data_IF_015433239908
#
_entry.id   IF_015433239908
#
_cell.length_a   1.000
_cell.length_b   1.000
_cell.length_c   1.000
_cell.angle_alpha   90.00
_cell.angle_beta   90.00
_cell.angle_gamma   90.00
#
_symmetry.space_group_name_H-M   'P 1'
#
loop_
_entity.id
_entity.type
_entity.pdbx_description
1 polymer ?
#
# COMPACT_ATOMS: atom_id res chain seq x y z
N UNK A 1 -1.13 1.16 8.30
CA UNK A 1 0.87 1.38 7.83
C UNK A 1 1.64 0.44 7.13
N UNK A 2 2.28 1.41 6.15
CA UNK A 2 2.46 1.02 5.19
C UNK A 2 2.78 -0.51 3.84
N UNK A 3 2.45 -0.66 3.03
CA UNK A 3 2.83 -1.41 2.48
C UNK A 3 4.10 -0.67 1.14
N UNK A 4 5.60 -1.48 1.65
CA UNK A 4 6.56 -1.17 0.91
C UNK A 4 7.02 -1.65 -0.66
N UNK A 5 6.43 -1.61 -1.72
CA UNK A 5 6.51 -2.57 -2.83
C UNK A 5 7.65 -2.37 -3.58
N UNK A 6 9.27 -3.22 -3.35
CA UNK A 6 10.44 -3.07 -3.95
C UNK A 6 10.27 -3.27 -5.42
N UNK A 7 10.50 -2.57 -6.58
CA UNK A 7 10.81 -3.27 -7.85
C UNK A 7 11.96 -3.06 -8.80
N UNK A 8 12.39 -3.58 -9.42
CA UNK A 8 13.86 -3.77 -10.19
C UNK A 8 14.36 -4.86 -11.26
N UNK A 9 15.00 -5.18 -11.93
CA UNK A 9 15.55 -6.01 -12.98
C UNK A 9 16.01 -6.92 -11.54
N UNK A 10 15.92 -8.51 -12.67
CA UNK A 10 16.51 -9.41 -11.89
C UNK A 10 18.10 -9.03 -11.36
N UNK A 11 18.74 -9.59 -10.28
CA UNK A 11 19.73 -9.45 -10.11
C UNK A 11 20.44 -7.59 -10.04
N UNK A 12 19.44 -7.02 -9.51
CA UNK A 12 19.23 -5.23 -9.55
C UNK A 12 19.86 -4.87 -8.66
N UNK A 13 20.04 -5.63 -7.46
CA UNK A 13 20.20 -5.15 -5.90
C UNK A 13 19.09 -4.93 -4.74
N UNK A 14 18.22 -5.44 -5.13
CA UNK A 14 16.95 -5.46 -4.72
C UNK A 14 17.07 -5.69 -3.02
N UNK A 15 17.42 -6.47 -2.78
CA UNK A 15 17.40 -7.33 -1.64
C UNK A 15 18.85 -6.50 -0.70
N UNK A 16 19.84 -5.89 -0.97
CA UNK A 16 20.62 -5.05 -0.46
C UNK A 16 19.52 -3.86 -0.04
N UNK A 17 19.14 -3.44 -1.20
CA UNK A 17 18.64 -1.84 -1.04
C UNK A 17 17.42 -1.83 0.20
N UNK A 18 16.33 -3.36 -0.22
CA UNK A 18 15.31 -3.68 1.03
C UNK A 18 16.27 -3.56 2.63
N UNK A 19 17.28 -4.45 2.38
CA UNK A 19 18.15 -4.82 3.88
C UNK A 19 18.48 -3.25 4.17
N UNK A 20 18.98 -2.44 3.57
CA UNK A 20 19.47 -1.33 3.89
C UNK A 20 18.24 -0.25 4.61
N UNK A 21 16.90 -0.30 3.58
CA UNK A 21 15.76 0.43 4.09
C UNK A 21 15.31 -0.56 5.50
N UNK A 22 15.36 -1.98 5.89
CA UNK A 22 14.83 -2.47 6.77
C UNK A 22 15.74 -2.03 8.19
N UNK A 23 16.97 -1.97 8.10
CA UNK A 23 18.02 -1.34 9.21
C UNK A 23 17.14 -0.13 9.40
N UNK A 24 17.48 1.05 8.50
CA UNK A 24 17.24 2.42 8.70
C UNK A 24 15.36 2.42 9.23
N UNK A 25 14.62 1.84 8.87
CA UNK A 25 13.31 1.71 9.24
C UNK A 25 13.06 1.29 10.93
N UNK A 26 13.94 -0.04 10.87
CA UNK A 26 14.41 -0.79 12.40
C UNK A 26 14.71 0.68 13.36
N UNK A 27 15.45 1.39 13.19
CA UNK A 27 15.85 2.37 14.05
C UNK A 27 15.38 3.63 14.20
N UNK A 28 14.16 4.33 13.35
CA UNK A 28 13.69 5.08 13.04
C UNK A 28 12.69 4.44 13.96
N UNK A 29 11.99 3.12 14.27
CA UNK A 29 10.99 2.68 15.25
C UNK A 29 11.16 2.69 16.09
N UNK A 30 12.80 2.22 16.62
CA UNK A 30 13.52 1.96 17.79
C UNK A 30 13.62 3.40 18.36
N UNK A 31 14.10 4.16 17.53
CA UNK A 31 13.58 6.21 18.34
C UNK A 31 12.36 6.77 18.78
N UNK A 32 11.56 6.53 17.87
CA UNK A 32 10.38 6.91 17.86
C UNK A 32 10.00 6.02 19.21
N UNK A 33 9.50 5.06 19.58
CA UNK A 33 9.09 4.44 21.06
C UNK A 33 10.03 5.33 22.43
N UNK A 34 11.31 5.52 22.52
CA UNK A 34 12.04 6.33 23.11
C UNK A 34 11.88 8.06 23.99
N UNK A 35 10.97 8.38 22.50
CA UNK A 35 10.64 10.35 22.25
C UNK A 35 9.80 10.28 22.95
N UNK A 36 8.25 9.53 23.23
CA UNK A 36 7.35 9.61 23.77
C UNK A 36 7.26 9.63 25.26
N UNK A 37 8.67 9.15 26.21
CA UNK A 37 8.34 9.57 26.93
C UNK A 37 8.70 11.10 28.19
N UNK A 38 9.01 11.83 27.61
CA UNK A 38 9.29 13.29 27.87
C UNK A 38 8.45 14.43 28.15
N UNK A 39 7.02 14.11 27.99
CA UNK A 39 6.49 15.10 27.72
C UNK A 39 4.28 15.04 28.89
N UNK A 40 4.71 14.35 29.84
CA UNK A 40 3.77 14.70 30.68
C UNK A 40 4.47 15.22 31.73
N UNK A 41 4.74 16.23 32.18
CA UNK A 41 5.34 17.26 33.74
C UNK A 41 4.03 17.07 34.62
N UNK A 42 3.67 16.06 34.64
CA UNK A 42 2.53 16.13 36.23
C UNK A 42 3.05 15.52 37.24
N UNK A 43 3.13 16.04 38.24
CA UNK A 43 3.73 15.80 39.48
C UNK A 43 2.96 14.72 40.34
N UNK A 44 3.46 13.50 40.36
CA UNK A 44 2.61 12.51 41.48
C UNK A 44 3.66 12.14 42.08
N UNK A 45 4.04 12.23 42.69
CA UNK A 45 4.71 11.16 43.91
C UNK A 45 4.20 9.17 44.25
N UNK A 46 4.49 8.79 43.40
CA UNK A 46 4.50 7.43 44.17
C UNK A 46 5.29 6.44 43.65
N UNK A 47 5.54 5.18 44.45
CA UNK A 47 6.84 4.42 43.71
C UNK A 47 6.20 3.56 43.34
N UNK A 48 6.28 3.82 41.65
CA UNK A 48 5.28 2.56 40.60
C UNK A 48 6.11 1.30 40.34
N UNK A 49 5.96 0.36 40.15
CA UNK A 49 6.32 -0.97 39.62
C UNK A 49 7.04 -0.75 38.42
N UNK A 50 8.31 -1.78 38.57
CA UNK A 50 9.21 -2.08 36.92
C UNK A 50 7.93 -1.78 35.79
N UNK A 51 8.81 -0.66 34.70
CA UNK A 51 7.90 -0.52 33.84
C UNK A 51 7.55 -1.50 32.95
N UNK A 52 6.76 -2.11 32.19
CA UNK A 52 6.53 -2.67 31.45
C UNK A 52 6.98 -1.94 30.47
N UNK A 53 7.67 -3.54 29.59
CA UNK A 53 8.53 -2.79 27.82
C UNK A 53 6.36 -2.09 27.35
N UNK A 54 6.58 -0.90 26.89
CA UNK A 54 5.73 -0.20 26.21
C UNK A 54 6.18 -0.40 24.89
N UNK A 55 5.25 -1.18 24.08
CA UNK A 55 4.87 -1.67 22.75
C UNK A 55 5.27 -0.81 21.51
N UNK A 56 6.44 -1.09 20.39
CA UNK A 56 6.64 -0.09 19.67
C UNK A 56 5.26 -0.34 18.64
N UNK A 57 5.03 1.33 17.91
CA UNK A 57 4.45 2.12 17.23
C UNK A 57 3.84 1.30 15.83
N UNK A 58 4.97 1.14 15.96
CA UNK A 58 5.01 -0.26 14.25
C UNK A 58 5.81 -1.36 14.59
N UNK A 59 5.30 -2.50 14.04
CA UNK A 59 5.98 -3.94 13.91
C UNK A 59 6.45 -3.56 12.14
N UNK A 60 7.74 -4.24 11.85
CA UNK A 60 8.36 -3.95 10.67
C UNK A 60 8.40 -5.76 10.36
N UNK A 61 7.98 -6.04 9.27
CA UNK A 61 7.67 -7.11 8.26
C UNK A 61 8.62 -7.55 7.07
N UNK A 62 9.42 -8.38 6.74
CA UNK A 62 10.25 -8.41 5.69
C UNK A 62 10.48 -9.75 4.93
N UNK A 63 9.58 -9.58 3.54
CA UNK A 63 8.71 -10.41 2.96
C UNK A 63 9.38 -10.72 1.30
N UNK A 64 10.33 -12.18 1.19
CA UNK A 64 10.51 -12.06 0.30
C UNK A 64 10.53 -13.26 -1.08
N UNK A 65 11.09 -13.35 -2.02
CA UNK A 65 10.91 -15.04 -2.86
C UNK A 65 11.48 -15.87 -2.22
N UNK A 66 12.99 -15.82 -1.38
CA UNK A 66 13.48 -16.89 -0.67
C UNK A 66 12.84 -16.97 0.87
N UNK A 67 12.25 -15.42 1.69
CA UNK A 67 12.07 -16.12 2.68
C UNK A 67 10.52 -16.80 3.01
N UNK A 68 9.90 -17.42 1.36
CA UNK A 68 8.87 -17.90 1.37
C UNK A 68 9.09 -19.68 0.11
N UNK A 69 10.51 -19.52 0.71
CA UNK A 69 11.08 -20.42 -0.01
C UNK A 69 10.79 -20.26 -2.16
N UNK A 70 10.31 -19.56 -2.84
CA UNK A 70 9.84 -19.68 -3.92
C UNK A 70 11.18 -19.47 -4.35
N UNK A 71 11.45 -20.47 -5.34
CA UNK A 71 12.79 -20.51 -6.29
C UNK A 71 12.48 -19.86 -7.48
N UNK A 72 13.32 -19.52 -8.02
CA UNK A 72 14.06 -18.57 -9.19
C UNK A 72 13.23 -18.82 -10.64
N UNK A 73 12.96 -20.28 -10.49
CA UNK A 73 13.11 -21.13 -11.45
C UNK A 73 10.89 -21.08 -11.92
N UNK A 74 10.39 -20.46 -10.78
CA UNK A 74 8.71 -20.23 -11.04
C UNK A 74 8.71 -19.12 -12.25
N UNK A 75 9.71 -18.46 -12.56
CA UNK A 75 9.72 -17.10 -13.74
C UNK A 75 10.28 -17.72 -15.01
N UNK A 76 10.38 -19.03 -14.90
CA UNK A 76 11.01 -19.44 -16.60
C UNK A 76 9.31 -20.15 -17.02
N UNK A 77 9.53 -19.26 -18.35
CA UNK A 77 8.34 -19.76 -19.02
C UNK A 77 9.03 -21.01 -20.38
N UNK A 78 9.79 -21.54 -19.81
CA UNK A 78 9.77 -22.63 -21.05
C UNK A 78 8.97 -24.06 -20.93
N UNK A 79 8.28 -24.25 -21.41
CA UNK A 79 7.34 -25.53 -21.18
C UNK A 79 8.10 -26.60 -21.14
N UNK A 80 9.58 -26.83 -21.18
CA UNK A 80 10.15 -27.91 -21.39
C UNK A 80 10.88 -28.32 -19.86
N UNK A 81 10.87 -26.86 -18.74
CA UNK A 81 11.32 -26.96 -17.44
C UNK A 81 10.27 -26.86 -16.93
N UNK A 82 9.04 -26.89 -17.40
CA UNK A 82 8.05 -26.84 -16.28
C UNK A 82 8.01 -28.24 -15.18
N UNK A 83 7.88 -28.16 -13.36
CA UNK A 83 8.05 -29.15 -12.94
C UNK A 83 6.39 -29.58 -13.37
N UNK A 84 6.63 -31.31 -13.32
CA UNK A 84 5.41 -31.97 -13.18
C UNK A 84 4.03 -31.74 -12.92
N UNK A 85 3.27 -32.08 -13.16
CA UNK A 85 1.63 -31.56 -12.06
C UNK A 85 1.57 -30.43 -12.90
N UNK A 86 2.52 -29.50 -13.18
CA UNK A 86 2.10 -28.07 -12.78
C UNK A 86 1.44 -27.96 -14.29
N UNK A 87 0.38 -27.01 -14.05
CA UNK A 87 -0.91 -26.94 -15.05
C UNK A 87 -0.29 -26.03 -16.04
N UNK A 88 0.72 -25.60 -16.56
CA UNK A 88 1.24 -24.57 -17.56
C UNK A 88 2.30 -23.57 -16.75
N UNK A 89 3.55 -23.38 -17.54
CA UNK A 89 4.58 -22.25 -16.86
C UNK A 89 3.53 -21.14 -16.67
N UNK A 90 3.04 -20.43 -17.12
CA UNK A 90 2.03 -19.48 -16.61
C UNK A 90 2.00 -19.42 -14.91
N UNK A 91 1.37 -21.15 -14.82
CA UNK A 91 0.83 -20.79 -13.49
C UNK A 91 1.88 -20.82 -12.06
N UNK A 92 2.65 -21.90 -12.69
CA UNK A 92 4.07 -21.25 -11.25
C UNK A 92 4.27 -20.29 -10.77
N UNK A 93 4.52 -19.00 -11.68
CA UNK A 93 4.59 -17.18 -11.34
C UNK A 93 3.16 -17.15 -10.63
N UNK A 94 1.93 -17.64 -11.55
CA UNK A 94 0.82 -16.75 -10.71
C UNK A 94 0.68 -17.75 -9.38
N UNK A 95 0.83 -19.09 -9.17
CA UNK A 95 1.02 -19.38 -7.55
C UNK A 95 2.47 -18.87 -6.50
N UNK A 96 3.22 -18.59 -7.49
CA UNK A 96 3.98 -17.50 -6.60
C UNK A 96 3.38 -16.15 -6.03
N UNK A 97 3.13 -15.45 -7.00
CA UNK A 97 1.90 -14.28 -6.64
C UNK A 97 1.42 -14.51 -5.58
N UNK A 98 0.71 -15.47 -5.82
CA UNK A 98 -0.48 -16.03 -4.82
C UNK A 98 0.04 -16.23 -3.35
N UNK A 99 1.75 -16.93 -3.28
CA UNK A 99 1.88 -16.94 -2.04
C UNK A 99 2.39 -15.94 -1.21
N UNK A 100 2.90 -15.00 -2.19
CA UNK A 100 3.68 -13.92 -1.76
C UNK A 100 2.33 -12.99 -1.30
N UNK A 101 1.43 -12.91 -2.40
CA UNK A 101 -0.17 -12.31 -1.95
C UNK A 101 -0.35 -12.37 0.07
N UNK A 102 -0.60 -13.76 -0.34
CA UNK A 102 -0.81 -14.41 0.77
C UNK A 102 0.17 -14.38 2.28
N UNK A 103 1.03 -14.55 1.83
CA UNK A 103 2.29 -13.81 3.24
C UNK A 103 2.26 -12.26 3.58
N UNK A 104 2.06 -11.40 2.36
CA UNK A 104 1.71 -9.73 2.44
C UNK A 104 0.49 -9.66 3.15
N UNK A 105 -0.70 -9.97 3.05
CA UNK A 105 -2.50 -10.01 3.36
C UNK A 105 -2.46 -10.66 4.86
N UNK A 106 -1.29 -11.33 4.91
CA UNK A 106 -1.61 -11.73 6.61
C UNK A 106 -0.96 -11.47 7.92
N UNK A 107 -0.24 -10.46 7.20
CA UNK A 107 0.53 -9.12 8.12
C UNK A 107 0.15 -8.12 8.09
N UNK A 108 -0.38 -7.69 7.21
CA UNK A 108 -0.78 -6.26 6.52
C UNK A 108 -2.09 -5.42 7.20
N UNK A 109 -1.35 -4.62 8.53
CA UNK A 109 -2.52 -3.95 9.02
C UNK A 109 -2.32 -2.24 9.01
N UNK A 110 -2.96 -1.54 10.02
CA UNK A 110 -2.85 -0.38 10.08
C UNK A 110 -1.88 0.13 11.19
N UNK A 111 -0.98 -0.99 11.58
CA UNK A 111 -0.08 -1.24 12.39
C UNK A 111 1.81 -1.74 12.13
N UNK A 112 1.35 -2.10 10.90
CA UNK A 112 2.63 -3.10 10.75
C UNK A 112 3.03 -2.43 9.12
N UNK A 113 4.14 -1.97 9.16
CA UNK A 113 5.21 -1.92 7.78
C UNK A 113 5.45 -3.52 7.20
N UNK A 114 5.40 -3.20 6.20
CA UNK A 114 5.62 -4.51 5.02
C UNK A 114 6.67 -3.86 3.97
N UNK A 115 7.78 -4.69 4.39
CA UNK A 115 9.04 -4.40 3.17
C UNK A 115 8.82 -6.04 2.29
N UNK A 116 8.51 -5.51 1.08
CA UNK A 116 8.08 -6.77 -0.12
C UNK A 116 9.42 -6.63 -1.34
N UNK A 117 10.42 -7.37 -0.86
CA UNK A 117 11.59 -7.92 -1.79
C UNK A 117 11.32 -8.47 -2.55
N UNK A 118 10.97 -8.28 -4.02
CA UNK A 118 10.66 -9.26 -5.24
C UNK A 118 10.65 -8.51 -5.97
N UNK A 119 10.76 -8.83 -7.43
CA UNK A 119 10.44 -8.21 -8.37
C UNK A 119 9.91 -7.06 -8.87
N UNK A 120 8.28 -7.55 -8.61
CA UNK A 120 7.21 -6.65 -8.45
C UNK A 120 7.04 -6.05 -10.09
N UNK A 121 7.56 -6.55 -11.13
CA UNK A 121 7.76 -6.54 -12.63
C UNK A 121 6.58 -6.24 -13.84
N UNK A 122 5.66 -6.60 -12.66
CA UNK A 122 3.76 -6.56 -13.86
C UNK A 122 3.71 -5.54 -13.13
N UNK A 123 2.88 -4.06 -13.46
CA UNK A 123 2.10 -3.29 -13.26
C UNK A 123 0.49 -4.14 -12.34
N UNK A 124 -0.05 -4.70 -13.16
CA UNK A 124 -1.22 -5.53 -12.64
C UNK A 124 -1.38 -5.79 -11.37
N UNK A 125 0.22 -6.52 -11.15
CA UNK A 125 0.35 -7.41 -9.58
C UNK A 125 0.90 -6.02 -8.67
N UNK A 126 1.68 -5.12 -9.09
CA UNK A 126 1.63 -3.57 -8.33
C UNK A 126 0.48 -3.16 -8.21
N UNK A 127 -0.42 -2.93 -8.63
CA UNK A 127 -2.05 -2.63 -8.60
C UNK A 127 -2.60 -3.43 -7.80
N UNK A 128 -2.67 -4.90 -7.78
CA UNK A 128 -3.02 -5.96 -6.77
C UNK A 128 -2.79 -5.36 -5.70
N UNK A 129 -1.39 -5.21 -5.22
CA UNK A 129 -0.87 -5.40 -3.81
C UNK A 129 -1.20 -3.47 -3.33
N UNK A 130 -1.50 -2.81 -4.40
CA UNK A 130 -2.07 -1.44 -4.25
C UNK A 130 -3.34 -1.06 -3.44
N UNK A 131 -4.23 -2.31 -4.47
CA UNK A 131 -5.39 -2.46 -4.04
C UNK A 131 -5.72 -3.13 -2.74
N UNK A 132 -4.74 -4.40 -2.33
CA UNK A 132 -4.80 -4.53 -0.99
C UNK A 132 -4.52 -3.65 0.39
N UNK A 133 -3.18 -2.94 -0.27
CA UNK A 133 -3.03 -1.54 1.02
C UNK A 133 -4.10 -0.79 1.07
N UNK A 134 -5.28 -0.23 0.30
CA UNK A 134 -6.42 0.44 0.17
C UNK A 134 -6.96 -0.42 0.83
N UNK A 135 -7.54 -1.45 0.67
CA UNK A 135 -8.30 -2.12 1.45
C UNK A 135 -8.41 -2.26 3.10
N UNK A 136 -7.34 -2.27 3.33
CA UNK A 136 -6.72 -2.14 4.95
C UNK A 136 -6.22 -0.89 5.48
N UNK A 137 -6.60 -0.26 4.78
CA UNK A 137 -6.70 1.58 4.89
C UNK A 137 -5.27 2.01 4.93
N UNK A 138 -4.35 1.69 4.68
CA UNK A 138 -2.65 1.63 4.58
C UNK A 138 -2.13 2.67 3.47
N UNK A 139 -1.34 3.07 3.64
CA UNK A 139 -0.55 3.59 2.15
C UNK A 139 0.14 2.33 1.94
N UNK A 140 0.45 2.76 0.16
CA UNK A 140 1.29 1.63 -0.51
C UNK A 140 2.69 2.91 -1.23
N UNK A 141 3.82 2.62 -1.54
CA UNK A 141 4.72 3.20 -1.85
C UNK A 141 5.25 2.11 -2.74
N UNK A 142 6.28 2.29 -3.89
CA UNK A 142 6.91 1.80 -4.90
C UNK A 142 8.44 2.29 -4.62
N UNK A 143 9.53 1.67 -4.08
CA UNK A 143 10.53 1.52 -4.22
C UNK A 143 11.66 1.29 -5.82
N UNK A 144 11.75 1.90 -6.65
CA UNK A 144 12.37 1.31 -7.57
C UNK A 144 14.03 1.24 -7.63
N UNK A 145 14.32 -0.03 -7.94
CA UNK A 145 16.05 -0.13 -7.98
C UNK A 145 16.90 0.14 -9.25
N UNK A 146 17.08 1.27 -9.72
CA UNK A 146 18.06 1.43 -10.86
C UNK A 146 18.73 0.76 -11.36
N UNK A 147 19.46 -0.23 -11.61
CA UNK A 147 20.55 -0.93 -12.43
C UNK A 147 20.93 -1.02 -13.94
N UNK A 148 21.42 -0.84 -14.47
CA UNK A 148 22.11 -0.83 -15.89
C UNK A 148 21.71 -2.45 -16.32
N UNK A 149 21.58 -2.57 -16.96
CA UNK A 149 20.77 -4.19 -17.82
C UNK A 149 22.25 -5.01 -17.92
N UNK A 150 23.50 -4.35 -18.07
CA UNK A 150 23.95 -4.78 -18.49
C UNK A 150 25.01 -5.11 -17.34
N UNK A 151 25.49 -4.30 -15.95
CA UNK A 151 25.43 -4.59 -14.39
C UNK A 151 24.73 -5.48 -14.27
N UNK A 152 23.54 -5.60 -13.88
CA UNK A 152 22.67 -6.49 -13.60
C UNK A 152 22.67 -8.02 -14.37
N UNK A 153 23.30 -8.05 -15.62
CA UNK A 153 23.62 -9.34 -16.17
C UNK A 153 25.05 -9.96 -15.99
N UNK A 154 26.12 -8.76 -15.32
CA UNK A 154 27.36 -9.53 -15.37
C UNK A 154 27.28 -9.98 -13.34
N UNK A 155 26.42 -9.67 -12.89
CA UNK A 155 26.14 -9.91 -11.40
C UNK A 155 25.36 -11.05 -11.51
N UNK A 156 24.52 -11.40 -12.64
CA UNK A 156 24.22 -13.28 -12.63
C UNK A 156 24.94 -14.12 -13.27
N UNK A 157 25.76 -13.65 -14.09
CA UNK A 157 27.16 -14.19 -15.00
C UNK A 157 28.07 -14.44 -13.50
N UNK A 158 28.33 -13.81 -12.64
CA UNK A 158 28.87 -14.28 -11.89
C UNK A 158 28.35 -15.02 -10.74
N UNK A 159 27.50 -14.96 -10.41
CA UNK A 159 26.43 -15.74 -9.46
C UNK A 159 26.41 -17.36 -9.90
N UNK A 160 25.94 -17.14 -11.81
CA UNK A 160 26.16 -18.46 -12.61
C UNK A 160 27.68 -19.16 -12.43
N UNK A 161 28.74 -18.58 -12.54
CA UNK A 161 30.49 -19.38 -12.30
C UNK A 161 30.31 -19.76 -10.71
N UNK A 162 30.11 -18.81 -9.69
CA UNK A 162 30.23 -19.24 -8.47
C UNK A 162 29.63 -20.70 -8.25
N UNK A 163 28.12 -20.81 -8.71
CA UNK A 163 27.52 -21.75 -9.09
C UNK A 163 28.10 -23.06 -9.74
N UNK A 164 28.49 -22.79 -10.86
CA UNK A 164 29.34 -23.79 -11.28
C UNK A 164 30.84 -24.21 -10.57
N UNK A 165 31.50 -23.30 -10.33
CA UNK A 165 32.77 -23.71 -9.33
C UNK A 165 32.53 -24.68 -8.07
N UNK A 166 31.20 -24.44 -7.28
CA UNK A 166 31.00 -25.13 -6.41
C UNK A 166 30.55 -26.12 -6.81
N UNK A 167 29.55 -26.41 -7.78
CA UNK A 167 29.37 -28.02 -8.33
C UNK A 167 30.66 -28.88 -8.23
N UNK A 168 31.69 -28.15 -9.26
CA UNK A 168 32.88 -29.31 -9.47
C UNK A 168 33.81 -29.27 -8.24
N UNK A 169 33.29 -28.97 -6.95
CA UNK A 169 34.14 -28.71 -5.90
C UNK A 169 33.77 -29.80 -4.91
N UNK A 170 32.81 -30.54 -5.02
CA UNK A 170 31.89 -30.91 -4.09
C UNK A 170 32.51 -32.58 -3.42
N UNK A 171 33.20 -32.08 -3.02
CA UNK A 171 33.81 -33.92 -1.83
C UNK A 171 34.33 -32.78 -0.56
N UNK A 172 33.40 -33.29 0.78
CA UNK A 172 34.20 -32.45 1.49
C UNK A 172 32.96 -32.34 2.57
N UNK A 173 32.40 -32.77 4.02
CA UNK A 173 31.42 -32.76 4.93
C UNK A 173 31.28 -31.30 5.60
N UNK A 174 29.98 -30.26 5.94
CA UNK A 174 30.20 -29.65 6.81
C UNK A 174 29.28 -29.40 7.91
N UNK A 175 29.80 -28.81 8.81
CA UNK A 175 28.95 -28.94 10.29
C UNK A 175 27.71 -28.01 10.44
N UNK A 176 26.64 -28.58 11.41
CA UNK A 176 25.51 -27.97 11.36
C UNK A 176 24.65 -26.71 12.08
N UNK A 177 26.27 -26.09 12.47
CA UNK A 177 25.68 -25.03 13.22
C UNK A 177 25.66 -23.17 12.29
N UNK A 178 26.84 -22.64 11.60
CA UNK A 178 26.56 -22.15 10.62
C UNK A 178 26.35 -22.13 9.76
N UNK A 179 25.28 -23.68 9.11
CA UNK A 179 24.50 -23.58 7.85
C UNK A 179 23.14 -23.09 8.00
N UNK A 180 22.42 -22.40 9.13
CA UNK A 180 21.33 -21.81 8.80
C UNK A 180 21.33 -19.88 8.52
N UNK A 181 22.79 -19.44 8.53
CA UNK A 181 22.67 -18.24 8.01
C UNK A 181 23.45 -18.19 6.82
N UNK A 182 24.40 -18.79 6.63
CA UNK A 182 25.00 -19.21 5.08
C UNK A 182 23.77 -19.83 4.14
N UNK A 183 23.02 -20.34 4.29
CA UNK A 183 21.86 -20.84 3.84
C UNK A 183 21.07 -19.88 3.38
N UNK A 184 20.69 -18.80 4.26
CA UNK A 184 19.46 -17.64 3.74
C UNK A 184 20.44 -17.12 2.46
N UNK A 185 21.65 -16.61 3.14
CA UNK A 185 22.50 -15.43 2.09
C UNK A 185 22.64 -16.79 0.89
N UNK A 186 22.83 -17.56 0.78
CA UNK A 186 23.09 -18.56 -0.56
C UNK A 186 21.87 -18.59 -1.36
N UNK A 187 20.48 -18.41 -0.61
CA UNK A 187 19.29 -18.73 -1.52
C UNK A 187 19.27 -17.68 -1.97
N UNK A 188 19.49 -15.92 -1.77
CA UNK A 188 19.09 -14.56 -1.85
C UNK A 188 19.75 -14.53 -2.88
N UNK A 189 21.37 -15.30 -2.77
CA UNK A 189 22.35 -14.99 -4.12
C UNK A 189 22.47 -16.40 -5.36
N UNK A 190 21.17 -16.85 -5.49
CA UNK A 190 20.68 -17.99 -6.38
C UNK A 190 21.22 -17.04 -7.12
N UNK A 191 21.41 -17.53 -8.47
CA UNK A 191 21.64 -17.46 -9.75
C UNK A 191 20.22 -17.55 -10.57
N UNK A 192 20.24 -16.92 -11.96
CA UNK A 192 18.63 -17.16 -12.56
C UNK A 192 19.45 -17.79 -14.05
N UNK A 193 18.73 -18.86 -14.64
CA UNK A 193 19.62 -19.81 -15.65
C UNK A 193 19.28 -17.99 -16.59
N UNK A 194 20.18 -18.30 -17.89
CA UNK A 194 20.64 -17.18 -18.34
C UNK A 194 18.95 -16.80 -19.62
N UNK A 195 18.55 -17.41 -19.92
CA UNK A 195 17.41 -17.35 -20.86
C UNK A 195 16.26 -17.04 -20.03
N UNK A 196 16.24 -17.42 -18.74
CA UNK A 196 14.73 -16.74 -18.22
C UNK A 196 15.54 -15.69 -17.60
N UNK A 197 16.55 -14.91 -16.89
CA UNK A 197 17.17 -13.70 -16.69
C UNK A 197 16.81 -12.63 -18.06
N UNK A 198 17.21 -13.12 -19.19
CA UNK A 198 17.02 -12.40 -20.45
C UNK A 198 15.59 -12.13 -20.35
N UNK A 199 14.54 -13.14 -21.01
CA UNK A 199 13.23 -12.76 -20.85
C UNK A 199 12.46 -12.10 -19.30
N UNK A 200 13.05 -12.22 -18.35
CA UNK A 200 12.37 -11.29 -17.35
C UNK A 200 12.84 -9.84 -17.40
N UNK A 201 13.92 -9.77 -17.97
CA UNK A 201 14.39 -8.05 -18.33
C UNK A 201 13.56 -7.74 -19.49
N UNK A 202 13.28 -8.14 -20.57
CA UNK A 202 12.18 -7.92 -21.80
C UNK A 202 10.89 -7.66 -21.31
N UNK A 203 10.57 -8.34 -20.22
CA UNK A 203 9.14 -8.10 -19.68
C UNK A 203 8.67 -7.17 -18.58
N UNK A 204 9.84 -6.82 -18.00
CA UNK A 204 9.96 -5.52 -17.10
C UNK A 204 9.28 -4.07 -17.30
N UNK A 205 8.30 -4.29 -16.34
CA UNK A 205 7.07 -2.89 -16.67
C UNK A 205 7.47 -1.90 -15.88
N UNK A 206 8.25 -0.57 -15.95
CA UNK A 206 8.60 0.29 -15.46
C UNK A 206 7.96 0.84 -14.55
N UNK A 207 7.99 0.83 -13.34
CA UNK A 207 7.09 1.66 -12.40
C UNK A 207 6.67 3.08 -12.93
N UNK A 208 5.87 3.65 -12.98
CA UNK A 208 5.18 5.02 -13.38
C UNK A 208 4.75 5.80 -12.53
N UNK A 209 5.02 7.03 -11.93
CA UNK A 209 4.99 7.83 -11.69
C UNK A 209 3.35 8.71 -11.68
N UNK A 210 2.70 8.64 -12.78
CA UNK A 210 1.48 9.20 -13.05
C UNK A 210 0.30 8.15 -12.73
N UNK A 211 1.10 6.91 -12.58
CA UNK A 211 -0.35 6.04 -11.98
C UNK A 211 -0.31 5.94 -10.45
N UNK A 212 -1.48 5.93 -10.00
CA UNK A 212 -2.32 6.17 -8.98
C UNK A 212 -1.26 5.09 -7.91
N UNK A 213 -1.12 3.62 -8.54
CA UNK A 213 -0.90 2.45 -7.50
C UNK A 213 0.45 2.67 -7.44
N UNK A 214 1.22 3.25 -8.72
CA UNK A 214 2.89 3.08 -8.33
C UNK A 214 3.26 4.54 -7.85
N UNK A 215 2.41 5.92 -7.77
CA UNK A 215 2.55 6.62 -6.83
C UNK A 215 2.16 6.13 -5.40
N UNK A 216 3.26 7.03 -4.58
CA UNK A 216 4.62 7.70 -4.39
C UNK A 216 5.56 6.73 -5.30
N UNK A 217 6.42 7.27 -6.02
CA UNK A 217 7.42 6.60 -6.16
C UNK A 217 8.80 6.89 -6.05
N UNK A 218 9.71 6.51 -5.41
CA UNK A 218 11.02 6.52 -5.09
C UNK A 218 11.87 5.59 -5.85
N UNK A 219 12.83 6.38 -6.37
CA UNK A 219 14.14 5.21 -7.34
C UNK A 219 15.36 5.59 -6.56
N UNK A 220 16.44 4.22 -6.26
CA UNK A 220 17.78 4.49 -5.71
C UNK A 220 18.62 3.62 -6.82
N UNK A 221 19.17 4.41 -7.32
CA UNK A 221 20.46 4.11 -8.21
C UNK A 221 21.40 3.30 -7.72
N UNK A 222 22.24 2.06 -8.64
CA UNK A 222 23.62 1.98 -8.01
C UNK A 222 24.77 2.45 -7.29
N UNK A 223 24.77 3.54 -8.10
CA UNK A 223 25.71 4.52 -7.52
C UNK A 223 25.64 5.68 -6.49
N UNK A 224 24.19 5.58 -6.09
CA UNK A 224 23.67 6.32 -4.88
C UNK A 224 24.61 6.46 -3.97
N UNK A 225 25.37 6.97 -3.07
CA UNK A 225 26.18 6.83 -2.11
C UNK A 225 25.07 6.42 -0.83
N UNK A 226 25.59 6.52 0.41
CA UNK A 226 25.01 6.54 1.51
C UNK A 226 23.79 7.56 1.96
N UNK A 227 24.46 9.24 1.31
CA UNK A 227 23.55 10.23 1.86
C UNK A 227 22.34 10.07 0.96
N UNK A 228 22.59 9.87 0.11
CA UNK A 228 21.53 10.05 -0.78
C UNK A 228 20.52 9.07 -0.41
N UNK A 229 21.06 7.60 0.07
CA UNK A 229 20.37 6.42 0.16
C UNK A 229 19.66 7.13 1.50
N UNK A 230 19.69 7.17 2.66
CA UNK A 230 19.24 8.07 3.88
C UNK A 230 18.32 9.07 3.62
N UNK A 231 18.52 10.08 2.92
CA UNK A 231 17.67 10.72 2.61
C UNK A 231 16.40 9.82 1.55
N UNK A 232 16.34 9.42 0.66
CA UNK A 232 15.04 8.62 0.26
C UNK A 232 14.41 7.47 1.10
N UNK A 233 15.07 7.38 2.13
CA UNK A 233 14.47 6.48 3.25
C UNK A 233 13.66 7.21 3.94
N UNK A 234 14.26 8.17 4.13
CA UNK A 234 13.70 9.45 5.38
C UNK A 234 12.31 10.50 4.47
N UNK A 235 12.51 10.51 3.31
CA UNK A 235 11.42 11.08 2.36
C UNK A 235 10.19 10.05 2.44
N UNK A 236 10.68 8.29 1.82
CA UNK A 236 9.75 7.56 2.03
C UNK A 236 9.00 7.40 3.19
N UNK A 237 9.77 7.67 4.30
CA UNK A 237 9.40 7.43 6.26
C UNK A 237 7.92 8.17 6.06
N UNK A 238 8.75 9.82 5.40
CA UNK A 238 7.40 11.05 5.86
C UNK A 238 6.22 10.78 4.83
N UNK A 239 6.12 10.04 3.79
CA UNK A 239 5.44 9.67 3.09
C UNK A 239 4.94 8.58 3.82
N UNK A 240 4.95 7.26 4.73
CA UNK A 240 4.42 6.16 5.09
C UNK A 240 3.98 6.28 6.40
N UNK A 241 4.50 7.21 7.72
CA UNK A 241 4.26 6.84 8.47
C UNK A 241 4.74 8.84 9.24
N UNK A 242 4.68 9.77 8.47
CA UNK A 242 5.13 11.39 8.75
C UNK A 242 3.75 11.64 9.06
N UNK A 243 3.60 12.61 9.56
CA UNK A 243 2.61 13.25 10.54
C UNK A 243 1.57 14.09 9.75
N UNK A 244 2.04 14.44 8.29
CA UNK A 244 1.67 14.71 7.00
C UNK A 244 1.01 14.08 6.18
N UNK A 245 1.08 12.45 5.92
CA UNK A 245 0.65 11.34 5.18
C UNK A 245 -1.01 11.53 4.75
N UNK A 246 -1.06 11.57 3.38
CA UNK A 246 -2.62 11.40 2.90
C UNK A 246 -3.14 10.52 3.72
N UNK A 247 -4.06 10.71 4.55
CA UNK A 247 -5.27 9.34 4.98
C UNK A 247 -5.55 8.60 3.91
N UNK A 248 -5.28 6.96 4.10
CA UNK A 248 -5.91 6.38 2.57
C UNK A 248 -7.59 6.13 3.11
N UNK A 249 -8.60 6.27 2.11
CA UNK A 249 -9.69 6.32 2.32
C UNK A 249 -9.99 4.75 1.38
N UNK A 250 -11.04 3.27 2.06
CA UNK A 250 -11.13 2.73 1.29
C UNK A 250 -12.38 2.78 -0.09
N UNK A 251 -12.27 2.68 -0.83
CA UNK A 251 -12.98 2.19 -2.01
C UNK A 251 -14.31 2.59 -1.22
N UNK A 252 -15.36 3.26 -1.78
CA UNK A 252 -16.68 3.13 -1.49
C UNK A 252 -17.59 2.22 -1.98
N UNK A 253 -17.12 1.37 -2.69
CA UNK A 253 -17.98 0.02 -3.77
C UNK A 253 -17.16 -1.26 -3.03
N UNK A 254 -16.28 -1.22 -2.20
CA UNK A 254 -15.75 -2.30 -1.17
C UNK A 254 -16.03 -2.71 0.49
N UNK A 255 -16.60 -1.16 0.68
CA UNK A 255 -16.71 -1.60 2.22
C UNK A 255 -17.97 -2.30 2.05
N UNK A 256 -17.59 -3.54 3.24
CA UNK A 256 -18.82 -4.37 3.09
C UNK A 256 -20.18 -3.93 4.18
N UNK A 257 -21.27 -3.83 3.59
CA UNK A 257 -22.31 -3.44 3.64
C UNK A 257 -23.32 -4.88 4.19
N UNK A 258 -24.06 -4.59 5.65
CA UNK A 258 -24.51 -5.64 6.61
C UNK A 258 -26.36 -5.51 6.32
N UNK A 259 -26.74 -6.63 6.43
CA UNK A 259 -28.28 -6.83 5.46
C UNK A 259 -29.57 -5.82 5.90
N UNK A 260 -29.86 -5.38 6.95
CA UNK A 260 -31.00 -4.65 7.51
C UNK A 260 -31.46 -3.15 7.27
N UNK A 261 -32.17 -2.38 6.03
CA UNK A 261 -32.82 -1.17 6.28
C UNK A 261 -33.71 -1.35 6.51
N UNK A 262 -34.58 -0.56 6.88
CA UNK A 262 -35.95 0.00 7.33
C UNK A 262 -36.17 0.51 6.18
N UNK A 263 -38.29 0.17 6.00
CA UNK A 263 -38.77 0.51 4.86
C UNK A 263 -38.73 1.61 4.39
N UNK A 264 -38.53 2.57 5.04
CA UNK A 264 -38.52 4.26 4.56
C UNK A 264 -37.45 4.39 3.93
N UNK A 265 -35.93 3.87 4.15
CA UNK A 265 -34.73 4.37 4.15
C UNK A 265 -34.35 5.12 2.69
N UNK A 266 -34.61 4.53 1.74
CA UNK A 266 -34.80 5.05 0.51
C UNK A 266 -35.15 6.39 -0.18
N UNK A 267 -36.63 6.30 0.65
CA UNK A 267 -37.58 7.87 0.66
C UNK A 267 -36.83 9.35 1.45
N UNK A 268 -36.15 8.55 2.42
CA UNK A 268 -35.34 9.38 3.53
C UNK A 268 -34.04 10.21 2.70
N UNK A 269 -33.08 9.08 2.08
CA UNK A 269 -32.11 9.38 1.71
C UNK A 269 -32.48 10.04 0.47
N UNK A 270 -33.07 9.90 -0.80
CA UNK A 270 -33.98 10.81 -1.79
C UNK A 270 -34.21 12.09 -1.28
N UNK A 271 -34.92 12.30 -0.23
CA UNK A 271 -35.32 13.55 0.34
C UNK A 271 -34.04 14.46 0.57
N UNK A 272 -33.02 13.86 1.40
CA UNK A 272 -32.01 14.51 2.21
C UNK A 272 -30.70 14.61 1.10
N UNK A 273 -30.76 13.79 0.23
CA UNK A 273 -29.80 13.94 -0.76
C UNK A 273 -30.17 15.17 -1.87
N UNK A 274 -31.31 15.33 -1.77
CA UNK A 274 -32.04 16.22 -2.82
C UNK A 274 -31.75 18.05 -1.98
N UNK A 275 -31.98 17.70 -0.97
CA UNK A 275 -32.02 19.45 0.07
C UNK A 275 -30.50 19.22 0.53
N UNK A 276 -29.70 18.69 0.47
CA UNK A 276 -27.84 19.15 0.12
C UNK A 276 -27.69 19.65 -1.06
N UNK A 277 -28.33 19.10 -2.28
CA UNK A 277 -27.86 20.08 -3.57
C UNK A 277 -28.78 21.08 -3.41
N UNK A 278 -29.81 21.34 -3.59
CA UNK A 278 -30.35 22.66 -3.00
C UNK A 278 -29.55 23.64 -2.08
N UNK A 279 -28.85 23.36 -1.14
CA UNK A 279 -28.41 23.86 -0.78
C UNK A 279 -26.98 24.47 -0.97
N UNK A 280 -26.36 23.65 -2.06
CA UNK A 280 -25.12 23.66 -2.63
C UNK A 280 -25.64 24.66 -3.63
N UNK A 281 -26.53 24.61 -4.31
CA UNK A 281 -26.75 25.65 -5.45
C UNK A 281 -27.60 27.13 -5.16
N UNK A 282 -27.85 27.17 -3.78
CA UNK A 282 -28.30 28.29 -3.18
C UNK A 282 -26.96 29.57 -2.76
N UNK A 283 -25.92 28.08 -2.28
CA UNK A 283 -24.78 28.36 -1.57
C UNK A 283 -23.69 29.26 -2.86
N UNK A 284 -24.18 28.91 -4.03
CA UNK A 284 -23.11 29.12 -5.46
C UNK A 284 -23.58 30.49 -5.83
N UNK A 285 -24.24 31.13 -5.10
CA UNK A 285 -24.41 33.04 -5.49
C UNK A 285 -23.72 33.44 -6.85
N UNK A 286 -24.21 34.62 -7.12
CA UNK A 286 -23.47 35.48 -8.28
C UNK A 286 -22.13 36.45 -7.84
N UNK A 287 -21.12 35.55 -7.28
CA UNK A 287 -20.20 36.42 -7.57
C UNK A 287 -18.65 35.70 -7.29
N UNK A 288 -18.82 34.29 -6.28
CA UNK A 288 -17.63 33.50 -6.14
C UNK A 288 -17.66 32.14 -7.08
N UNK A 289 -16.43 31.83 -7.55
CA UNK A 289 -16.29 30.61 -7.99
C UNK A 289 -15.32 29.97 -7.27
N UNK A 290 -15.59 28.62 -6.61
CA UNK A 290 -15.01 27.90 -5.82
C UNK A 290 -15.44 28.48 -4.59
N UNK A 291 -15.22 27.94 -3.22
CA UNK A 291 -15.41 28.21 -1.91
C UNK A 291 -15.90 26.88 -0.78
N UNK A 292 -16.48 26.73 0.07
CA UNK A 292 -16.94 26.16 1.06
C UNK A 292 -18.31 26.50 1.35
N UNK A 293 -19.25 25.66 1.42
CA UNK A 293 -20.72 25.41 1.48
C UNK A 293 -20.87 24.88 2.44
N UNK A 294 -21.40 25.53 3.90
CA UNK A 294 -22.06 24.96 5.21
C UNK A 294 -23.19 24.71 5.00
N UNK A 295 -23.75 23.07 5.26
CA UNK A 295 -24.78 22.55 5.23
C UNK A 295 -25.25 22.00 6.70
N UNK A 296 -26.30 21.89 7.12
CA UNK A 296 -26.93 21.86 8.57
C UNK A 296 -26.51 20.10 8.94
N UNK A 297 -25.75 19.55 9.52
CA UNK A 297 -26.24 18.12 9.71
C UNK A 297 -27.77 17.71 9.97
N UNK A 298 -28.71 18.42 10.62
CA UNK A 298 -29.97 18.06 10.79
C UNK A 298 -31.10 19.35 10.45
N UNK A 299 -32.06 18.52 10.34
CA UNK A 299 -33.31 19.45 9.97
C UNK A 299 -33.41 20.70 11.51
N UNK A 300 -32.52 20.60 12.46
CA UNK A 300 -32.76 21.59 13.89
C UNK A 300 -31.36 23.05 13.37
N UNK A 301 -31.79 24.20 13.35
CA UNK A 301 -31.11 25.25 13.09
C UNK A 301 -29.67 25.59 14.29
N UNK A 302 -29.55 24.65 14.98
CA UNK A 302 -28.22 24.70 15.91
C UNK A 302 -27.46 23.11 15.82
N UNK A 303 -27.61 22.41 14.95
CA UNK A 303 -26.82 21.38 14.47
C UNK A 303 -25.29 22.00 13.87
N UNK A 304 -24.31 20.88 13.85
CA UNK A 304 -22.89 20.93 13.69
C UNK A 304 -23.41 21.37 12.21
N UNK A 305 -22.43 21.71 11.35
CA UNK A 305 -22.37 22.55 10.04
C UNK A 305 -21.28 21.42 9.11
N UNK A 306 -21.61 21.07 8.03
CA UNK A 306 -20.80 19.89 7.12
C UNK A 306 -20.41 20.60 5.97
N UNK A 307 -19.37 20.79 6.00
CA UNK A 307 -18.30 21.59 4.94
C UNK A 307 -18.13 20.87 3.41
N UNK A 308 -18.97 21.61 2.24
CA UNK A 308 -18.81 21.23 1.00
C UNK A 308 -17.67 21.87 0.42
N UNK A 309 -16.70 21.40 -0.08
CA UNK A 309 -15.91 22.30 -0.47
C UNK A 309 -15.69 21.90 -2.23
N UNK A 310 -16.34 23.28 -2.67
CA UNK A 310 -16.45 23.21 -4.24
C UNK A 310 -15.42 23.54 -4.80
N UNK A 311 -15.02 22.16 -6.23
CA UNK A 311 -13.95 22.93 -7.14
C UNK A 311 -14.08 24.16 -7.26
N UNK A 312 -12.61 25.03 -8.14
CA UNK A 312 -12.79 26.08 -8.36
C UNK A 312 -13.46 26.83 -9.44
N UNK A 313 -14.52 26.13 -9.65
CA UNK A 313 -15.63 26.31 -10.66
C UNK A 313 -16.68 25.87 -9.88
N UNK A 314 -17.57 26.91 -10.76
CA UNK A 314 -19.20 26.63 -10.49
C UNK A 314 -19.29 25.00 -10.45
N UNK A 315 -20.24 24.44 -10.06
CA UNK A 315 -20.95 23.14 -10.22
C UNK A 315 -22.37 22.96 -10.40
N UNK A 316 -22.31 22.70 -11.51
CA UNK A 316 -24.06 23.02 -12.01
C UNK A 316 -24.81 21.86 -11.68
N UNK A 317 -25.97 22.09 -11.58
CA UNK A 317 -27.26 20.96 -11.28
C UNK A 317 -26.94 19.88 -12.47
N UNK A 318 -26.87 19.69 -13.36
CA UNK A 318 -26.64 18.08 -13.94
C UNK A 318 -25.29 17.65 -13.68
N UNK A 319 -24.37 18.46 -12.86
CA UNK A 319 -23.22 17.19 -12.08
C UNK A 319 -23.59 17.09 -10.92
N UNK A 320 -24.19 17.97 -10.08
CA UNK A 320 -24.42 17.37 -8.93
C UNK A 320 -25.43 16.06 -8.79
N UNK A 321 -26.61 16.05 -9.83
CA UNK A 321 -27.68 15.77 -9.81
C UNK A 321 -26.96 14.09 -10.73
N UNK A 322 -25.95 14.36 -11.20
CA UNK A 322 -25.19 13.11 -11.97
C UNK A 322 -24.40 12.14 -10.55
N UNK A 323 -23.76 12.83 -9.90
CA UNK A 323 -23.00 12.45 -8.62
C UNK A 323 -23.91 12.14 -7.43
N UNK A 324 -25.69 12.69 -7.36
CA UNK A 324 -26.39 12.39 -6.38
C UNK A 324 -27.23 11.11 -7.10
N UNK A 325 -27.16 11.04 -8.21
CA UNK A 325 -27.84 9.38 -9.16
C UNK A 325 -27.00 8.27 -8.68
N UNK A 326 -25.11 8.90 -8.72
CA UNK A 326 -24.01 7.78 -8.87
C UNK A 326 -24.41 7.16 -7.06
N UNK A 327 -24.24 8.60 -5.89
CA UNK A 327 -24.69 8.08 -4.00
C UNK A 327 -25.65 7.09 -3.82
N UNK A 328 -26.78 8.13 -4.14
CA UNK A 328 -27.95 7.19 -4.34
C UNK A 328 -28.16 5.36 -4.78
N UNK A 329 -27.46 5.60 -6.38
CA UNK A 329 -27.44 4.04 -6.66
C UNK A 329 -26.78 3.18 -5.95
N UNK A 330 -25.47 3.54 -5.19
CA UNK A 330 -24.46 2.89 -4.27
C UNK A 330 -25.30 2.55 -2.89
N UNK A 331 -26.00 3.67 -2.73
CA UNK A 331 -26.63 3.70 -1.23
C UNK A 331 -28.25 2.82 -1.69
N UNK A 332 -28.43 2.36 -2.64
CA UNK A 332 -30.29 2.09 -2.76
C UNK A 332 -29.99 0.47 -2.28
N UNK A 333 -29.36 0.12 -1.93
CA UNK A 333 -28.82 -1.75 -1.70
C UNK A 333 -29.10 -1.72 -0.20
N UNK A 334 -29.64 -0.83 0.48
CA UNK A 334 -29.71 -0.10 1.94
C UNK A 334 -29.24 -1.68 3.00
N UNK A 335 -28.65 -2.86 2.79
CA UNK A 335 -27.95 -3.89 2.80
C UNK A 335 -26.49 -2.85 3.62
N UNK A 336 -26.57 -2.74 5.15
CA UNK A 336 -25.19 -2.11 4.83
C UNK A 336 -24.62 -1.81 6.42
N UNK A 337 -25.48 -1.79 7.65
CA UNK A 337 -25.34 -0.46 8.26
C UNK A 337 -25.20 -0.99 9.47
N UNK A 338 -24.46 -1.93 10.36
CA UNK A 338 -24.76 -1.89 11.89
C UNK A 338 -23.80 -1.68 12.46
N UNK A 339 -21.99 -1.59 12.23
CA UNK A 339 -21.10 -0.99 12.67
C UNK A 339 -21.53 0.67 13.28
N UNK A 340 -22.41 1.43 12.30
CA UNK A 340 -22.52 2.70 12.26
C UNK A 340 -24.26 3.06 12.75
N UNK A 341 -24.72 2.22 13.85
CA UNK A 341 -26.26 2.23 13.83
C UNK A 341 -27.29 3.29 13.75
N UNK A 342 -28.04 2.72 13.24
CA UNK A 342 -29.35 3.94 12.61
C UNK A 342 -29.10 5.29 11.33
N UNK A 343 -28.30 4.86 10.18
CA UNK A 343 -28.17 6.30 9.62
C UNK A 343 -29.53 7.16 9.96
N UNK A 344 -28.97 7.59 10.96
CA UNK A 344 -29.72 9.12 11.59
C UNK A 344 -29.68 10.02 9.61
N UNK A 345 -30.61 10.90 10.06
CA UNK A 345 -30.24 12.12 9.07
C UNK A 345 -29.23 12.73 8.75
N UNK A 346 -28.91 12.88 9.58
CA UNK A 346 -27.04 13.25 10.25
C UNK A 346 -26.03 12.43 9.32
N UNK A 347 -26.27 11.28 9.27
CA UNK A 347 -25.40 10.45 9.14
C UNK A 347 -25.57 10.05 7.06
N UNK A 348 -26.72 10.50 6.73
CA UNK A 348 -27.02 10.47 5.30
C UNK A 348 -26.23 12.16 5.00
N UNK A 349 -26.11 12.78 5.43
CA UNK A 349 -25.96 14.19 5.21
C UNK A 349 -24.52 13.77 5.20
N UNK A 350 -24.03 13.55 6.12
CA UNK A 350 -22.54 13.24 6.26
C UNK A 350 -21.57 12.63 5.19
N UNK A 351 -22.32 11.45 4.75
CA UNK A 351 -22.09 10.79 3.97
C UNK A 351 -22.24 11.13 2.75
N UNK A 352 -23.40 11.85 1.99
CA UNK A 352 -23.38 12.45 0.92
C UNK A 352 -22.24 13.37 0.59
N UNK A 353 -22.01 14.59 1.51
CA UNK A 353 -21.05 15.53 1.62
C UNK A 353 -19.79 15.29 1.55
N UNK A 354 -19.71 14.18 2.21
CA UNK A 354 -18.12 13.36 2.34
C UNK A 354 -18.02 12.53 0.78
N UNK A 355 -18.90 12.05 -0.18
CA UNK A 355 -18.93 11.81 -0.97
C UNK A 355 -18.99 12.71 -2.17
N UNK A 356 -19.29 14.11 -2.00
CA UNK A 356 -18.83 15.07 -2.87
C UNK A 356 -17.79 15.41 -2.81
N UNK A 357 -17.20 15.92 -1.57
CA UNK A 357 -15.66 16.46 -1.53
C UNK A 357 -14.86 15.24 -2.04
N UNK A 358 -15.10 14.17 -2.04
CA UNK A 358 -13.92 12.86 -2.63
C UNK A 358 -14.53 12.92 -3.92
N UNK A 359 -15.19 13.08 -4.15
CA UNK A 359 -15.32 13.47 -5.84
C UNK A 359 -15.13 14.64 -6.45
N UNK A 360 -14.84 15.98 -5.33
CA UNK A 360 -14.56 17.22 -6.36
C UNK A 360 -12.78 16.94 -6.39
N UNK A 361 -12.30 16.34 -5.52
CA UNK A 361 -11.05 16.18 -5.05
C UNK A 361 -10.43 15.41 -6.03
N UNK A 362 -11.13 13.90 -6.75
CA UNK A 362 -10.54 13.29 -7.62
C UNK A 362 -10.69 14.02 -9.21
N UNK A 363 -11.58 15.34 -9.28
CA UNK A 363 -12.17 16.01 -10.71
C UNK A 363 -11.01 17.26 -11.26
N UNK A 364 -10.69 17.56 -9.31
CA UNK A 364 -9.45 18.78 -9.64
C UNK A 364 -8.04 17.82 -9.44
#
# INVERSE_FOLDING_TARGET
MPLIIVSGLPTSGKTTRAKQLQAHLAKRIAAASTTSTSTDGSSSSAPAASPAPKQPQYRLHYISDSTLSISREVYDLDPSKVRAHTRSANASEKDARAAVYGAVKRVLTDRDIVILDGMNYIKGWRYQLHCEAKAVRTPSVVLQIGCGVDRARGINEERLRKKNDKNEGQDGGRTQVDEAVEEQEEEEEQAYEQDNWENLVFRYEEPNPMTRWDSPLFTLIWEDDEAQTAKVFDELWDAIAGTGRKVVKPNQATVQRSRDAGGDYLYVLDRETQDVVKKILEGQGEGEEGGEVRIPRGGGDNGEQLVVQLPGRKVGLPQLQRLRRAFVGLNRGGIGLEGVGNFSVGRMRESFVGYLNDSFDQEG
#
